data_IF_079632323838
#
_entry.id   IF_079632323838
#
_cell.length_a   1.000
_cell.length_b   1.000
_cell.length_c   1.000
_cell.angle_alpha   90.00
_cell.angle_beta   90.00
_cell.angle_gamma   90.00
#
_symmetry.space_group_name_H-M   'P 1'
#
loop_
_entity.id
_entity.type
_entity.pdbx_description
1 polymer ?
#
# COMPACT_ATOMS: atom_id res chain seq x y z
N UNK A 1 -16.42 14.40 -13.06
CA UNK A 1 -15.66 14.18 -13.94
C UNK A 1 -14.70 15.04 -14.85
N UNK A 2 -15.00 16.03 -15.18
CA UNK A 2 -14.67 17.29 -16.06
C UNK A 2 -13.32 17.76 -15.53
N UNK A 3 -13.67 18.26 -14.27
CA UNK A 3 -12.56 18.85 -12.83
C UNK A 3 -11.00 18.01 -13.06
N UNK A 4 -11.09 16.66 -12.95
CA UNK A 4 -9.80 15.68 -12.90
C UNK A 4 -9.39 16.08 -14.32
N UNK A 5 -9.72 15.18 -15.38
CA UNK A 5 -9.06 15.57 -16.14
C UNK A 5 -8.37 17.26 -16.36
N UNK A 6 -8.94 18.02 -16.16
CA UNK A 6 -8.18 19.19 -16.75
C UNK A 6 -6.87 19.24 -15.65
N UNK A 7 -7.49 18.78 -13.87
CA UNK A 7 -6.25 18.73 -13.42
C UNK A 7 -5.00 18.29 -14.04
N UNK A 8 -5.29 16.69 -14.38
CA UNK A 8 -3.88 15.93 -14.81
C UNK A 8 -3.48 16.21 -16.01
N UNK A 9 -4.16 17.03 -17.18
CA UNK A 9 -3.22 18.16 -17.83
C UNK A 9 -2.38 19.43 -17.67
N UNK A 10 -3.01 20.30 -16.79
CA UNK A 10 -2.34 20.97 -15.36
C UNK A 10 -1.29 20.45 -14.93
N UNK A 11 -1.11 19.19 -14.32
CA UNK A 11 -0.13 18.27 -14.02
C UNK A 11 1.29 17.67 -14.79
N UNK A 12 0.65 17.72 -16.17
CA UNK A 12 1.45 17.04 -17.11
C UNK A 12 2.13 18.65 -17.31
N UNK A 13 1.58 19.65 -17.62
CA UNK A 13 2.05 20.70 -18.18
C UNK A 13 3.40 21.34 -17.09
N UNK A 14 2.82 21.20 -15.61
CA UNK A 14 4.24 21.48 -14.79
C UNK A 14 5.08 20.37 -14.64
N UNK A 15 4.80 19.64 -14.54
CA UNK A 15 5.87 18.35 -14.33
C UNK A 15 6.98 18.51 -15.34
N UNK A 16 6.38 18.17 -16.69
CA UNK A 16 6.88 19.58 -18.60
C UNK A 16 8.08 20.09 -18.09
N UNK A 17 7.67 21.19 -17.07
CA UNK A 17 8.46 22.52 -17.09
C UNK A 17 8.50 22.54 -15.86
N UNK A 18 9.18 21.61 -14.90
CA UNK A 18 9.73 21.94 -13.49
C UNK A 18 11.23 22.29 -13.75
N UNK A 19 11.20 23.74 -12.80
CA UNK A 19 12.44 24.16 -12.84
C UNK A 19 14.16 23.60 -12.67
N UNK A 20 14.88 24.10 -13.17
CA UNK A 20 16.43 23.41 -12.88
C UNK A 20 17.00 23.23 -11.79
N UNK A 21 16.38 23.95 -11.13
CA UNK A 21 17.23 23.74 -9.44
C UNK A 21 16.47 21.92 -9.02
N UNK A 22 15.79 21.35 -9.80
CA UNK A 22 15.73 19.91 -9.33
C UNK A 22 16.34 19.21 -10.57
N UNK A 23 17.29 18.11 -9.90
CA UNK A 23 18.42 17.52 -11.21
C UNK A 23 17.36 16.71 -11.68
N UNK A 24 17.73 16.67 -13.07
CA UNK A 24 17.13 15.77 -14.70
C UNK A 24 17.80 14.64 -14.29
N UNK A 25 16.47 13.51 -14.00
CA UNK A 25 16.73 12.04 -14.13
C UNK A 25 16.30 11.65 -15.49
N UNK A 26 16.90 10.67 -16.43
CA UNK A 26 16.76 9.96 -17.32
C UNK A 26 15.95 8.86 -16.46
N UNK A 27 15.16 8.12 -17.23
CA UNK A 27 13.73 7.22 -17.18
C UNK A 27 14.31 6.08 -15.92
N UNK A 28 15.36 5.34 -16.30
CA UNK A 28 16.32 4.14 -15.90
C UNK A 28 16.90 4.88 -14.37
N UNK A 29 17.09 5.88 -14.08
CA UNK A 29 17.92 6.35 -12.87
C UNK A 29 16.83 7.00 -12.27
N UNK A 30 15.85 7.42 -12.18
CA UNK A 30 14.72 7.45 -11.92
C UNK A 30 14.14 7.14 -10.62
N UNK A 31 14.42 7.69 -9.00
CA UNK A 31 14.13 7.04 -8.00
C UNK A 31 12.38 6.89 -8.02
N UNK A 32 11.86 7.15 -8.94
CA UNK A 32 10.18 7.29 -8.66
C UNK A 32 10.07 5.85 -9.59
N UNK A 33 10.34 5.68 -11.09
CA UNK A 33 10.23 4.63 -11.44
C UNK A 33 8.71 3.95 -11.98
N UNK A 34 7.99 5.42 -12.27
CA UNK A 34 6.48 4.80 -12.28
C UNK A 34 6.05 4.49 -13.77
N UNK A 35 7.00 4.48 -14.10
CA UNK A 35 7.20 3.68 -16.01
C UNK A 35 6.65 2.27 -15.55
N UNK A 36 7.50 1.54 -14.36
CA UNK A 36 7.58 -0.01 -13.94
C UNK A 36 6.58 0.44 -12.36
N UNK A 37 5.48 1.01 -12.75
CA UNK A 37 4.40 1.17 -11.54
C UNK A 37 3.30 -0.19 -11.74
N UNK A 38 3.75 -1.26 -10.56
CA UNK A 38 3.29 -2.52 -10.37
C UNK A 38 2.59 -2.67 -8.97
N UNK A 39 1.76 -3.15 -8.75
CA UNK A 39 0.97 -3.14 -7.39
C UNK A 39 1.28 -4.78 -6.66
N UNK A 40 1.42 -5.14 -5.47
CA UNK A 40 1.52 -5.98 -5.23
C UNK A 40 0.65 -6.52 -5.01
N UNK A 41 0.26 -8.42 -5.06
CA UNK A 41 -1.08 -8.78 -5.07
C UNK A 41 -1.47 -8.92 -3.60
N UNK A 42 -0.15 -8.79 -2.47
CA UNK A 42 -0.71 -9.14 -0.83
C UNK A 42 -1.16 -7.48 -0.96
N UNK A 43 -0.90 -6.23 -1.24
CA UNK A 43 -1.27 -5.43 -0.98
C UNK A 43 -2.87 -5.28 -1.58
N UNK A 44 -2.78 -5.54 -2.71
CA UNK A 44 -4.49 -5.83 -3.27
C UNK A 44 -5.22 -6.88 -2.59
N UNK A 45 -4.60 -7.88 -2.30
CA UNK A 45 -5.84 -8.72 -0.93
C UNK A 45 -6.18 -7.99 -0.18
N UNK A 46 -5.10 -7.10 0.62
CA UNK A 46 -5.18 -7.00 2.07
C UNK A 46 -6.32 -5.34 2.46
N UNK A 47 -5.48 -4.72 1.08
CA UNK A 47 -6.27 -3.17 1.68
C UNK A 47 -7.16 -3.37 0.55
N UNK A 48 -7.68 -3.88 -0.04
CA UNK A 48 -8.15 -3.49 -1.81
C UNK A 48 -7.48 -2.54 -3.09
N UNK A 49 -7.80 -2.73 -4.33
CA UNK A 49 -6.98 -2.20 -5.16
C UNK A 49 -6.66 -0.26 -4.45
N UNK A 50 -7.65 0.29 -5.10
CA UNK A 50 -7.94 1.64 -4.10
C UNK A 50 -6.06 1.60 -2.61
N UNK A 51 -6.26 0.81 -2.09
CA UNK A 51 -5.46 1.12 -0.25
C UNK A 51 -4.50 0.76 -1.04
N UNK A 52 -4.30 -0.71 -2.25
CA UNK A 52 -2.68 -0.98 -2.38
C UNK A 52 -2.43 0.11 -3.05
N UNK A 53 -2.94 1.13 -4.07
CA UNK A 53 -2.63 2.37 -4.99
C UNK A 53 -2.04 3.23 -3.94
N UNK A 54 -2.87 3.54 -3.18
CA UNK A 54 -1.90 5.01 -2.37
C UNK A 54 -1.35 4.37 -1.17
N UNK A 55 -1.05 3.21 -1.20
CA UNK A 55 0.27 2.49 -0.51
C UNK A 55 1.20 2.77 -1.31
N UNK A 56 1.32 2.30 -2.52
CA UNK A 56 2.62 2.35 -3.25
C UNK A 56 2.83 3.38 -3.76
N UNK A 57 1.76 4.71 -3.96
CA UNK A 57 2.34 6.22 -3.98
C UNK A 57 2.84 6.33 -2.83
N UNK A 58 2.40 6.15 -1.76
CA UNK A 58 3.29 6.76 -0.19
C UNK A 58 4.51 6.60 -0.54
N UNK A 59 4.99 4.58 -0.81
CA UNK A 59 6.10 3.99 -0.96
C UNK A 59 6.94 5.43 -1.63
N UNK A 60 6.40 5.50 -3.04
CA UNK A 60 7.50 6.12 -3.62
C UNK A 60 7.41 7.75 -3.66
N UNK A 61 6.46 8.36 -3.48
CA UNK A 61 6.41 9.98 -3.14
C UNK A 61 6.90 10.23 -1.69
N UNK A 62 7.26 9.52 -0.60
CA UNK A 62 7.12 9.45 0.68
C UNK A 62 5.64 9.92 1.10
N UNK A 63 6.20 9.88 2.38
CA UNK A 63 4.16 10.49 3.74
C UNK A 63 4.60 12.12 3.09
N UNK A 64 3.63 12.44 3.63
CA UNK A 64 2.86 13.45 3.19
C UNK A 64 3.82 14.63 4.31
N UNK A 65 3.83 15.36 4.19
CA UNK A 65 4.65 16.60 4.80
C UNK A 65 3.83 17.16 6.17
N UNK A 66 3.69 16.65 7.34
CA UNK A 66 2.55 17.60 8.57
C UNK A 66 3.20 18.69 8.34
N UNK A 67 3.55 19.95 7.68
CA UNK A 67 3.79 21.16 7.36
C UNK A 67 3.03 22.01 6.76
N UNK A 68 3.69 23.45 6.52
CA UNK A 68 2.72 24.12 5.91
C UNK A 68 2.52 23.80 4.46
N UNK A 69 3.22 23.13 3.61
CA UNK A 69 2.44 22.94 2.24
C UNK A 69 1.77 21.61 2.44
N UNK A 70 1.82 20.89 3.40
CA UNK A 70 0.29 19.69 3.38
C UNK A 70 0.86 18.92 2.20
N UNK A 71 1.95 18.22 1.47
CA UNK A 71 2.36 17.49 0.47
C UNK A 71 3.70 16.89 0.60
N UNK A 72 3.78 16.12 -0.79
CA UNK A 72 5.36 15.60 -0.42
C UNK A 72 6.16 16.58 -1.49
N UNK A 73 7.52 16.24 -1.31
CA UNK A 73 8.21 17.18 -1.94
C UNK A 73 8.91 16.22 -3.47
N UNK A 74 8.90 16.89 -4.41
CA UNK A 74 9.54 16.46 -5.27
C UNK A 74 11.13 16.96 -5.78
N UNK A 75 12.08 15.51 -5.86
CA UNK A 75 13.55 15.26 -5.91
C UNK A 75 14.02 15.67 -7.06
N UNK A 76 13.52 15.38 -7.78
CA UNK A 76 14.07 15.20 -9.29
C UNK A 76 12.68 15.64 -10.38
N UNK A 77 13.32 15.69 -11.44
CA UNK A 77 12.67 16.10 -12.72
C UNK A 77 13.01 14.87 -13.94
N UNK A 78 12.21 15.01 -14.82
CA UNK A 78 12.63 14.21 -16.11
C UNK A 78 10.89 13.29 -16.57
N UNK A 79 11.27 11.99 -17.37
CA UNK A 79 10.31 11.20 -17.36
C UNK A 79 9.86 10.42 -16.68
N UNK A 80 10.56 9.92 -15.63
CA UNK A 80 10.16 9.47 -14.71
C UNK A 80 9.17 10.37 -13.74
N UNK A 81 8.97 11.40 -13.00
CA UNK A 81 8.51 12.25 -12.26
C UNK A 81 6.93 12.22 -13.50
N UNK A 82 7.12 12.74 -14.50
CA UNK A 82 6.06 12.84 -15.72
C UNK A 82 4.97 11.83 -15.86
N UNK A 83 5.57 10.63 -15.46
CA UNK A 83 4.90 8.85 -15.83
C UNK A 83 4.01 8.92 -14.59
N UNK A 84 4.09 10.05 -13.66
CA UNK A 84 2.90 9.97 -12.47
C UNK A 84 1.58 10.36 -12.93
N UNK A 85 2.11 11.21 -14.03
CA UNK A 85 0.40 11.20 -14.40
C UNK A 85 -0.41 10.20 -14.99
N UNK A 86 0.32 9.25 -15.63
CA UNK A 86 0.04 8.01 -16.35
C UNK A 86 -0.58 6.89 -15.30
N UNK A 87 0.03 6.98 -14.24
CA UNK A 87 -0.50 6.69 -13.29
C UNK A 87 -1.43 6.93 -12.73
N UNK A 88 -2.18 7.95 -12.30
CA UNK A 88 -2.87 9.08 -11.64
C UNK A 88 -3.85 8.67 -12.77
N UNK A 89 -3.82 9.07 -14.17
CA UNK A 89 -4.81 9.25 -14.90
C UNK A 89 -5.35 8.14 -15.33
N UNK A 90 -4.84 6.34 -15.18
CA UNK A 90 -5.09 5.27 -15.21
C UNK A 90 -5.93 5.00 -14.28
N UNK A 91 -5.97 5.35 -13.22
CA UNK A 91 -6.53 5.04 -12.05
C UNK A 91 -8.11 5.78 -11.65
N UNK A 92 -8.22 7.03 -12.23
CA UNK A 92 -9.15 8.03 -11.62
C UNK A 92 -9.85 7.67 -13.13
N UNK A 93 -9.56 7.20 -13.55
CA UNK A 93 -10.34 7.00 -15.17
C UNK A 93 -11.59 5.48 -14.92
N UNK A 94 -10.39 4.60 -13.90
CA UNK A 94 -11.30 3.48 -13.22
C UNK A 94 -12.14 3.81 -12.16
N UNK A 95 -11.05 4.59 -11.09
CA UNK A 95 -12.45 4.88 -9.80
C UNK A 95 -12.18 6.26 -9.81
N UNK A 96 -13.54 7.07 -10.63
CA UNK A 96 -13.69 8.37 -10.52
C UNK A 96 -13.96 9.13 -9.75
N UNK A 97 -14.93 8.22 -8.63
CA UNK A 97 -15.33 9.00 -7.18
C UNK A 97 -14.15 8.54 -5.81
N UNK A 98 -13.15 7.67 -6.54
CA UNK A 98 -12.19 7.68 -4.89
C UNK A 98 -11.22 9.07 -4.79
N UNK A 99 -12.03 9.47 -3.22
CA UNK A 99 -11.73 10.54 -3.03
C UNK A 99 -10.02 10.32 -2.65
N UNK A 100 -9.49 9.32 -1.77
CA UNK A 100 -8.12 9.21 -1.98
C UNK A 100 -6.80 9.37 -3.40
N UNK A 101 -7.28 9.25 -4.73
CA UNK A 101 -6.66 9.09 -6.00
C UNK A 101 -7.16 10.37 -6.41
N UNK A 102 -8.40 11.37 -6.32
CA UNK A 102 -8.63 12.99 -6.31
C UNK A 102 -7.34 13.69 -5.77
N UNK A 103 -7.81 13.14 -4.63
CA UNK A 103 -6.66 13.85 -3.33
C UNK A 103 -5.07 14.09 -3.84
N UNK A 104 -4.54 12.57 -4.38
CA UNK A 104 -3.38 12.88 -4.84
C UNK A 104 -2.72 13.37 -6.15
N UNK A 105 -4.03 13.66 -7.14
CA UNK A 105 -4.45 14.46 -8.09
C UNK A 105 -3.81 15.59 -7.96
N UNK A 106 -4.81 16.56 -6.29
CA UNK A 106 -4.67 17.66 -6.00
C UNK A 106 -2.78 18.13 -5.35
N UNK A 107 -2.37 16.84 -3.88
CA UNK A 107 -1.43 16.94 -3.64
C UNK A 107 -0.05 17.13 -5.16
N UNK A 108 -0.26 15.82 -5.98
CA UNK A 108 1.11 16.54 -7.00
C UNK A 108 0.71 17.27 -8.02
N UNK A 109 -0.23 18.17 -7.93
CA UNK A 109 -0.69 19.43 -8.22
C UNK A 109 0.58 20.91 -7.56
N UNK A 110 0.09 20.34 -5.65
CA UNK A 110 0.28 21.64 -4.88
C UNK A 110 2.11 21.39 -4.91
N UNK A 111 2.40 20.18 -5.13
CA UNK A 111 4.09 19.77 -4.80
C UNK A 111 4.60 20.55 -6.21
N UNK A 112 4.14 19.91 -7.21
CA UNK A 112 4.58 21.14 -8.20
C UNK A 112 4.98 21.86 -8.27
N UNK A 113 3.36 22.88 -7.94
CA UNK A 113 4.01 24.16 -7.38
C UNK A 113 4.68 25.11 -6.33
N UNK A 114 4.95 23.72 -5.55
CA UNK A 114 6.13 24.15 -4.15
C UNK A 114 7.08 24.26 -4.80
N UNK A 115 7.81 23.38 -6.34
CA UNK A 115 8.96 22.92 -6.63
C UNK A 115 9.03 24.82 -7.26
N UNK A 116 8.22 25.46 -7.71
CA UNK A 116 8.34 26.90 -7.90
C UNK A 116 8.73 27.53 -7.29
N UNK A 117 7.76 27.71 -6.25
CA UNK A 117 7.60 28.78 -5.27
C UNK A 117 9.48 28.45 -4.43
N UNK A 118 9.65 26.93 -4.07
CA UNK A 118 10.89 27.09 -4.08
C UNK A 118 12.03 27.74 -4.63
N UNK A 119 12.23 27.55 -6.04
CA UNK A 119 13.37 28.09 -7.12
C UNK A 119 13.14 29.27 -7.34
N UNK A 120 11.84 30.03 -6.74
CA UNK A 120 11.20 31.54 -6.91
C UNK A 120 11.15 31.61 -8.37
N UNK A 121 10.82 30.81 -9.05
CA UNK A 121 9.94 31.13 -10.72
C UNK A 121 8.86 31.30 -10.74
N UNK A 122 8.29 31.89 -10.87
CA UNK A 122 6.78 31.99 -11.53
C UNK A 122 6.04 30.76 -11.96
N UNK A 123 4.67 30.45 -11.67
CA UNK A 123 4.87 29.00 -12.38
C UNK A 123 3.84 29.60 -13.79
N UNK A 124 4.11 29.04 -14.94
CA UNK A 124 4.01 29.33 -15.97
C UNK A 124 2.47 29.27 -16.17
N UNK A 125 1.78 30.09 -16.98
CA UNK A 125 0.84 30.78 -17.36
C UNK A 125 0.29 29.07 -18.29
N UNK A 126 -0.55 28.50 -17.91
CA UNK A 126 -0.89 26.88 -18.65
C UNK A 126 -2.02 27.41 -19.55
N UNK A 127 -2.46 28.02 -19.49
CA UNK A 127 -3.80 29.01 -20.48
C UNK A 127 -3.19 28.70 -21.51
N UNK A 128 -2.02 29.26 -21.96
CA UNK A 128 -1.57 29.60 -22.78
C UNK A 128 -1.08 28.23 -23.90
N UNK A 129 -0.17 27.23 -22.80
CA UNK A 129 0.59 25.91 -22.98
C UNK A 129 -0.64 24.75 -23.62
N UNK A 130 -2.06 25.16 -23.13
CA UNK A 130 -3.14 24.29 -23.94
C UNK A 130 -3.41 24.38 -25.12
N UNK A 131 -2.79 26.01 -26.01
CA UNK A 131 -2.99 25.97 -26.75
C UNK A 131 -2.53 25.13 -27.98
N UNK A 132 -1.03 25.23 -27.54
CA UNK A 132 0.08 24.52 -28.86
C UNK A 132 0.39 23.21 -28.60
N UNK A 133 0.09 22.28 -27.33
CA UNK A 133 0.14 21.10 -27.47
C UNK A 133 -0.70 20.37 -28.34
N UNK A 134 -2.04 20.32 -28.12
CA UNK A 134 -2.47 19.76 -29.19
C UNK A 134 -2.60 20.16 -30.52
N UNK A 135 -1.78 20.37 -30.76
CA UNK A 135 -1.15 21.02 -32.44
C UNK A 135 -0.26 20.22 -33.04
N UNK A 136 0.63 19.43 -31.99
CA UNK A 136 1.87 19.03 -32.64
C UNK A 136 2.02 17.29 -32.02
N UNK A 137 0.97 16.69 -31.23
CA UNK A 137 1.07 15.49 -30.80
C UNK A 137 -0.09 14.96 -32.02
N UNK A 138 -0.14 14.17 -33.13
CA UNK A 138 -0.93 13.68 -34.44
C UNK A 138 -1.73 12.99 -33.44
N UNK A 139 -2.87 13.07 -33.28
CA UNK A 139 -3.95 12.15 -34.85
C UNK A 139 -4.13 10.35 -34.67
N UNK A 140 -2.56 9.80 -34.33
CA UNK A 140 -2.53 8.09 -34.31
C UNK A 140 -2.86 7.73 -33.50
N UNK A 141 -2.89 7.94 -32.02
CA UNK A 141 -3.31 7.22 -30.88
C UNK A 141 -4.93 7.35 -30.73
N UNK A 142 -5.92 8.22 -31.34
CA UNK A 142 -7.31 7.92 -30.67
C UNK A 142 -7.88 7.44 -31.72
N UNK A 143 -7.55 6.86 -32.81
CA UNK A 143 -8.36 5.97 -33.89
C UNK A 143 -8.54 4.57 -34.07
N UNK A 144 -7.73 4.27 -32.95
CA UNK A 144 -8.00 2.90 -32.66
C UNK A 144 -8.82 2.05 -31.62
N UNK A 145 -9.41 3.18 -31.07
CA UNK A 145 -10.60 2.95 -29.50
C UNK A 145 -11.68 3.27 -29.76
N UNK A 146 -11.95 3.43 -30.60
CA UNK A 146 -13.50 4.02 -30.34
C UNK A 146 -14.35 2.80 -31.72
N UNK A 147 -14.17 1.96 -32.55
CA UNK A 147 -14.55 0.87 -33.38
C UNK A 147 -14.60 -0.08 -32.70
N UNK A 148 -14.20 -0.34 -31.90
CA UNK A 148 -14.48 -1.84 -30.89
C UNK A 148 -14.88 -1.99 -30.07
N UNK A 149 -16.13 -1.04 -29.57
CA UNK A 149 -16.68 -1.14 -28.35
C UNK A 149 -18.93 -0.98 -28.60
N UNK A 150 -18.78 -1.31 -29.70
CA UNK A 150 -20.51 -1.47 -30.14
C UNK A 150 -20.58 -2.57 -30.60
N UNK A 151 -20.10 -3.54 -30.69
CA UNK A 151 -20.32 -5.11 -31.24
C UNK A 151 -19.71 -6.14 -30.41
N UNK A 152 -19.11 -5.49 -28.73
CA UNK A 152 -18.99 -6.45 -28.14
C UNK A 152 -20.16 -6.87 -26.58
N UNK A 153 -21.01 -5.99 -26.50
CA UNK A 153 -22.00 -6.49 -25.14
C UNK A 153 -23.51 -6.91 -25.90
N UNK A 154 -23.69 -7.50 -26.77
CA UNK A 154 -24.83 -8.16 -27.53
C UNK A 154 -24.52 -9.46 -27.81
N UNK A 155 -23.57 -10.13 -27.45
CA UNK A 155 -23.31 -11.66 -27.58
C UNK A 155 -22.54 -12.28 -26.33
N UNK A 156 -23.08 -12.15 -25.25
CA UNK A 156 -22.96 -13.02 -24.03
C UNK A 156 -24.04 -14.02 -23.78
N UNK A 157 -24.57 -14.44 -24.70
CA UNK A 157 -25.44 -15.73 -23.82
C UNK A 157 -25.96 -16.20 -25.38
N UNK A 158 -25.01 -17.41 -25.45
CA UNK A 158 -25.19 -18.72 -26.47
C UNK A 158 -24.03 -18.96 -27.29
N UNK A 159 -23.88 -20.30 -27.29
CA UNK A 159 -22.66 -20.73 -28.54
C UNK A 159 -20.76 -20.43 -28.30
N UNK A 160 -20.96 -21.62 -27.41
CA UNK A 160 -19.58 -22.57 -27.55
C UNK A 160 -20.20 -23.69 -28.67
N UNK A 161 -19.11 -23.20 -29.81
CA UNK A 161 -19.01 -23.71 -30.42
C UNK A 161 -17.33 -23.89 -31.46
N UNK A 162 -16.81 -24.78 -31.60
CA UNK A 162 -16.02 -25.01 -32.74
C UNK A 162 -15.33 -23.83 -34.08
N UNK A 163 -14.20 -23.62 -34.04
CA UNK A 163 -13.50 -23.46 -35.23
C UNK A 163 -12.13 -24.29 -35.54
N UNK A 164 -11.87 -25.09 -36.68
CA UNK A 164 -10.96 -25.86 -36.62
C UNK A 164 -9.61 -25.04 -36.99
N UNK A 165 -8.33 -26.26 -36.53
CA UNK A 165 -6.72 -25.59 -36.72
C UNK A 165 -6.34 -25.80 -37.79
N UNK A 166 -6.07 -24.72 -38.82
CA UNK A 166 -5.28 -24.71 -40.12
C UNK A 166 -3.80 -25.14 -39.63
N UNK A 167 -3.41 -25.54 -40.50
CA UNK A 167 -1.94 -26.29 -40.25
C UNK A 167 -1.12 -25.13 -40.77
N UNK A 168 0.37 -24.84 -40.28
CA UNK A 168 1.59 -24.54 -40.83
C UNK A 168 2.42 -25.12 -40.92
N UNK A 169 3.14 -25.08 -42.19
CA UNK A 169 4.40 -26.04 -42.49
C UNK A 169 5.57 -25.79 -41.99
N UNK A 170 6.71 -26.07 -41.36
CA UNK A 170 7.70 -26.41 -40.80
C UNK A 170 8.66 -27.28 -41.42
N UNK A 171 9.63 -26.37 -42.17
CA UNK A 171 10.95 -27.23 -42.60
C UNK A 171 12.13 -26.61 -42.11
N UNK A 172 13.47 -26.59 -41.00
CA UNK A 172 14.41 -26.05 -40.68
C UNK A 172 15.08 -27.29 -40.21
N UNK A 173 15.63 -28.31 -40.35
CA UNK A 173 16.74 -28.92 -40.24
C UNK A 173 17.86 -28.74 -38.82
N UNK A 174 17.66 -29.98 -38.25
CA UNK A 174 18.80 -30.42 -37.25
C UNK A 174 20.06 -29.37 -36.49
N UNK A 175 20.32 -29.74 -35.00
CA UNK A 175 20.99 -30.70 -34.29
C UNK A 175 20.86 -30.55 -33.02
N UNK A 176 21.62 -31.86 -32.32
CA UNK A 176 22.02 -31.87 -31.04
C UNK A 176 21.10 -32.52 -29.61
N UNK A 177 21.59 -34.05 -29.60
CA UNK A 177 21.69 -34.66 -28.76
C UNK A 177 20.61 -34.15 -27.46
N UNK A 178 20.09 -35.17 -27.01
CA UNK A 178 20.34 -36.36 -26.78
C UNK A 178 19.93 -36.97 -25.07
N UNK A 179 18.92 -37.08 -24.56
CA UNK A 179 18.52 -37.43 -23.43
C UNK A 179 16.88 -38.03 -23.80
N UNK A 180 16.76 -39.43 -23.69
CA UNK A 180 15.68 -40.15 -23.65
C UNK A 180 15.24 -40.49 -22.38
N UNK A 181 13.86 -40.23 -22.10
CA UNK A 181 12.58 -40.47 -21.58
C UNK A 181 11.87 -41.01 -21.77
N UNK A 182 11.27 -42.29 -21.47
CA UNK A 182 10.34 -42.94 -22.35
C UNK A 182 8.77 -42.27 -21.91
N UNK A 183 7.53 -42.69 -22.96
CA UNK A 183 6.52 -42.21 -22.51
C UNK A 183 5.67 -43.46 -23.22
N UNK A 184 4.84 -44.10 -21.91
CA UNK A 184 3.49 -44.67 -22.16
C UNK A 184 2.14 -44.08 -21.96
N UNK A 185 1.94 -43.95 -23.32
CA UNK A 185 0.47 -43.67 -23.70
C UNK A 185 -0.22 -45.27 -23.28
N UNK A 186 -1.37 -44.69 -22.56
CA UNK A 186 -2.22 -45.09 -22.71
C UNK A 186 -3.49 -44.30 -22.93
N UNK A 187 -4.21 -44.49 -24.08
CA UNK A 187 -5.60 -43.69 -24.20
C UNK A 187 -6.97 -44.76 -23.98
N UNK A 188 -7.66 -44.17 -23.10
CA UNK A 188 -9.25 -44.80 -22.99
C UNK A 188 -10.00 -43.76 -22.96
N UNK A 189 -10.48 -43.81 -24.55
CA UNK A 189 -11.87 -43.00 -24.73
C UNK A 189 -12.58 -43.64 -23.42
N UNK A 190 -13.78 -43.25 -22.74
CA UNK A 190 -15.26 -44.04 -22.77
C UNK A 190 -15.98 -42.54 -22.74
N UNK A 191 -17.17 -42.38 -23.07
CA UNK A 191 -18.19 -41.45 -23.20
C UNK A 191 -19.27 -42.03 -22.11
N UNK A 192 -20.03 -41.35 -20.80
CA UNK A 192 -21.11 -41.30 -21.06
C UNK A 192 -21.48 -39.57 -20.13
N UNK A 193 -22.67 -39.18 -21.02
CA UNK A 193 -23.50 -38.58 -20.11
C UNK A 193 -23.80 -38.91 -18.66
N UNK A 194 -23.91 -37.80 -17.74
CA UNK A 194 -24.14 -38.14 -16.13
C UNK A 194 -24.56 -36.46 -15.92
N UNK A 195 -26.16 -36.18 -15.81
CA UNK A 195 -26.70 -35.41 -15.28
C UNK A 195 -26.79 -34.50 -14.47
N UNK A 196 -26.56 -33.58 -14.52
CA UNK A 196 -26.93 -32.24 -13.01
C UNK A 196 -27.80 -33.19 -12.03
N UNK A 197 -27.12 -33.18 -10.69
CA UNK A 197 -27.34 -33.78 -9.39
C UNK A 197 -26.82 -32.52 -8.65
N UNK A 198 -27.91 -30.90 -9.12
CA UNK A 198 -27.49 -30.72 -7.81
C UNK A 198 -27.47 -30.99 -6.45
N UNK A 199 -26.36 -31.01 -5.85
CA UNK A 199 -25.95 -32.03 -4.59
C UNK A 199 -26.16 -30.53 -3.19
N UNK A 200 -27.42 -30.72 -2.84
CA UNK A 200 -27.62 -30.29 -1.47
C UNK A 200 -26.82 -30.36 -0.30
N UNK A 201 -26.23 -29.41 -0.35
CA UNK A 201 -25.10 -29.55 0.70
C UNK A 201 -26.03 -29.83 2.30
N UNK A 202 -25.68 -30.95 2.92
CA UNK A 202 -26.55 -31.03 3.82
C UNK A 202 -25.68 -30.29 4.94
N UNK A 203 -26.88 -29.19 5.64
CA UNK A 203 -26.12 -27.84 6.65
C UNK A 203 -26.01 -29.16 7.98
N UNK A 204 -24.66 -29.30 8.22
CA UNK A 204 -24.24 -30.12 9.46
C UNK A 204 -23.56 -30.27 9.34
N UNK A 205 -22.44 -30.68 8.44
CA UNK A 205 -21.59 -31.90 8.86
C UNK A 205 -20.27 -30.73 8.98
N UNK A 206 -20.39 -30.75 10.85
CA UNK A 206 -18.77 -29.71 11.17
C UNK A 206 -17.64 -30.23 10.43
N UNK A 207 -16.48 -29.33 9.99
CA UNK A 207 -15.79 -29.90 9.30
C UNK A 207 -14.86 -30.73 10.62
N UNK A 208 -14.23 -31.78 9.82
CA UNK A 208 -13.51 -32.50 10.79
C UNK A 208 -12.25 -31.91 10.96
N UNK A 209 -11.96 -30.93 12.60
CA UNK A 209 -10.67 -30.13 12.66
C UNK A 209 -9.95 -31.36 12.95
N UNK A 210 -8.60 -31.14 12.04
CA UNK A 210 -7.62 -32.03 12.21
C UNK A 210 -5.92 -31.18 13.15
N UNK A 211 -7.03 -31.10 14.29
CA UNK A 211 -5.79 -30.36 15.57
C UNK A 211 -4.84 -31.74 15.77
N UNK A 212 -3.69 -30.82 15.52
CA UNK A 212 -2.78 -31.75 15.89
C UNK A 212 -2.34 -32.15 16.85
N UNK A 213 -1.75 -33.44 17.39
CA UNK A 213 -1.42 -33.60 18.46
C UNK A 213 -0.55 -33.08 19.34
N UNK A 214 0.63 -32.57 18.44
CA UNK A 214 1.59 -31.58 18.80
C UNK A 214 1.86 -30.28 17.77
N UNK A 215 2.54 -29.49 18.60
CA UNK A 215 2.57 -28.33 17.51
C UNK A 215 4.31 -27.70 17.59
N UNK A 216 5.10 -29.32 17.82
CA UNK A 216 6.54 -28.80 16.97
C UNK A 216 6.69 -28.89 15.99
N UNK A 217 7.95 -28.59 15.10
CA UNK A 217 7.82 -28.04 13.81
C UNK A 217 9.07 -28.34 13.44
N UNK A 218 9.84 -29.76 12.88
CA UNK A 218 10.85 -29.89 12.65
C UNK A 218 12.13 -29.50 12.01
N UNK A 219 11.37 -28.05 11.00
CA UNK A 219 11.99 -27.15 10.15
C UNK A 219 12.59 -25.74 11.01
N UNK A 220 11.77 -25.85 11.92
CA UNK A 220 11.95 -23.96 12.83
C UNK A 220 12.72 -25.22 13.75
N UNK A 221 13.67 -24.05 14.43
CA UNK A 221 14.31 -23.53 15.92
C UNK A 221 13.15 -23.06 16.20
N UNK A 222 12.25 -23.10 17.61
CA UNK A 222 11.61 -21.97 18.47
C UNK A 222 12.66 -21.17 19.24
N UNK A 223 12.54 -19.59 19.07
CA UNK A 223 13.44 -19.15 19.32
C UNK A 223 12.29 -18.45 21.00
N UNK A 224 13.02 -17.84 21.89
CA UNK A 224 12.66 -17.59 23.25
C UNK A 224 11.18 -16.11 22.57
N UNK A 225 10.14 -15.92 23.50
CA UNK A 225 9.55 -14.81 23.47
C UNK A 225 10.54 -13.69 24.21
N UNK A 226 10.82 -12.43 23.74
CA UNK A 226 11.54 -11.16 23.99
C UNK A 226 10.57 -10.73 25.04
N UNK A 227 10.92 -9.89 26.10
CA UNK A 227 9.80 -9.39 27.21
C UNK A 227 9.68 -7.92 26.47
N UNK A 228 8.40 -7.66 26.26
CA UNK A 228 7.92 -6.39 25.53
C UNK A 228 8.57 -5.09 26.17
N UNK A 229 10.07 -4.58 26.28
CA UNK A 229 10.44 -3.31 26.37
C UNK A 229 10.04 -2.61 26.10
N UNK A 230 8.76 -2.29 25.52
CA UNK A 230 8.56 -1.12 24.74
C UNK A 230 7.92 -0.04 25.49
N UNK A 231 8.79 1.13 26.03
CA UNK A 231 8.20 2.62 26.81
C UNK A 231 7.17 3.35 26.54
N UNK A 232 6.24 2.52 25.70
CA UNK A 232 5.24 3.25 25.00
C UNK A 232 4.90 2.48 23.94
N UNK A 233 3.57 2.67 22.97
CA UNK A 233 2.57 2.00 22.43
C UNK A 233 1.44 0.79 23.54
N UNK A 234 0.98 0.15 22.30
CA UNK A 234 -0.28 -0.93 22.78
C UNK A 234 0.75 -2.47 23.17
N UNK A 235 0.74 -2.93 23.87
CA UNK A 235 0.99 -3.79 25.07
C UNK A 235 0.65 -5.56 23.63
N UNK A 236 1.55 -6.14 23.52
CA UNK A 236 1.30 -6.89 22.68
C UNK A 236 -0.07 -7.73 22.86
N UNK A 237 -0.70 -8.14 21.97
CA UNK A 237 -2.15 -8.62 22.29
C UNK A 237 -1.69 -10.37 23.31
N UNK A 238 -2.15 -10.96 23.99
CA UNK A 238 -1.82 -12.19 24.52
C UNK A 238 -2.13 -13.34 23.40
N UNK A 239 -2.90 -13.35 23.16
CA UNK A 239 -3.66 -14.39 22.10
C UNK A 239 -2.53 -14.67 20.71
N UNK A 240 -1.92 -13.37 20.49
CA UNK A 240 -0.45 -13.83 19.62
C UNK A 240 0.14 -14.21 19.62
N UNK A 241 0.87 -14.02 21.42
CA UNK A 241 1.86 -14.99 22.01
C UNK A 241 1.74 -16.51 21.82
N UNK A 242 0.09 -16.75 22.54
CA UNK A 242 -0.82 -18.04 22.72
C UNK A 242 -0.51 -19.15 20.95
N UNK A 243 -0.72 -18.06 19.66
CA UNK A 243 -1.06 -18.52 18.10
C UNK A 243 0.05 -18.67 17.24
N UNK A 244 0.91 -18.02 18.05
CA UNK A 244 2.13 -17.73 16.85
C UNK A 244 3.85 -18.05 17.55
N UNK A 245 4.68 -18.24 17.43
CA UNK A 245 5.74 -18.62 17.63
C UNK A 245 6.94 -18.10 17.08
N UNK A 246 8.01 -16.88 17.50
CA UNK A 246 9.47 -16.47 17.05
C UNK A 246 10.23 -18.08 16.86
N UNK A 247 10.66 -18.28 15.50
CA UNK A 247 11.29 -19.35 15.36
C UNK A 247 12.46 -18.77 13.80
N UNK A 248 13.42 -19.70 14.28
CA UNK A 248 14.41 -19.32 13.16
C UNK A 248 14.22 -20.45 12.06
N UNK A 249 14.72 -20.82 10.53
CA UNK A 249 14.61 -21.82 9.90
C UNK A 249 15.71 -22.76 9.74
N UNK A 250 15.54 -23.76 10.30
CA UNK A 250 16.90 -24.91 10.30
C UNK A 250 17.28 -25.08 8.67
N UNK A 251 16.68 -24.57 7.74
CA UNK A 251 17.33 -24.99 6.12
C UNK A 251 18.03 -23.69 6.01
N UNK A 252 17.46 -22.41 6.53
CA UNK A 252 18.10 -21.16 5.92
C UNK A 252 19.43 -20.91 6.72
N UNK A 253 20.16 -20.62 5.93
CA UNK A 253 21.50 -19.68 6.81
C UNK A 253 21.19 -18.36 7.13
N UNK A 254 20.46 -17.80 6.97
CA UNK A 254 19.95 -16.54 7.37
C UNK A 254 19.28 -16.11 9.03
N UNK A 255 20.02 -15.69 9.64
CA UNK A 255 19.95 -15.39 10.78
C UNK A 255 18.69 -14.81 11.29
N UNK A 256 17.53 -14.27 10.52
CA UNK A 256 16.37 -14.14 10.34
C UNK A 256 14.84 -14.55 11.51
N UNK A 257 14.84 -13.88 12.35
CA UNK A 257 14.27 -13.99 12.93
C UNK A 257 12.47 -14.48 11.98
N UNK A 258 12.19 -15.30 12.29
CA UNK A 258 10.79 -15.39 11.86
C UNK A 258 9.59 -15.62 12.50
N UNK A 259 8.18 -15.58 12.41
CA UNK A 259 7.14 -15.69 13.47
C UNK A 259 6.36 -17.17 12.30
N UNK A 260 5.93 -18.30 13.34
CA UNK A 260 5.22 -19.34 12.53
C UNK A 260 3.70 -19.36 13.47
N UNK A 261 3.02 -19.91 12.38
CA UNK A 261 1.63 -19.93 13.08
C UNK A 261 2.25 -21.16 13.93
N UNK A 262 1.19 -21.13 15.39
CA UNK A 262 1.43 -22.65 16.37
C UNK A 262 1.42 -23.80 15.91
N UNK A 263 0.70 -23.95 14.22
CA UNK A 263 0.03 -25.53 13.97
C UNK A 263 0.55 -25.47 12.63
N UNK A 264 2.19 -24.91 12.55
CA UNK A 264 2.68 -24.49 11.12
C UNK A 264 3.23 -26.17 10.82
N UNK A 265 3.38 -27.22 11.35
CA UNK A 265 3.67 -28.45 10.85
C UNK A 265 2.23 -28.83 9.91
N UNK A 266 0.92 -28.34 10.13
CA UNK A 266 -0.02 -28.66 9.67
C UNK A 266 -0.31 -27.64 8.35
N UNK A 267 -0.02 -25.91 8.84
CA UNK A 267 -0.67 -24.93 7.76
C UNK A 267 0.62 -24.70 6.62
N UNK A 268 1.48 -24.70 7.49
CA UNK A 268 2.93 -23.82 6.70
C UNK A 268 3.49 -22.90 6.99
N UNK A 269 1.99 -21.94 7.36
CA UNK A 269 2.19 -20.72 7.40
C UNK A 269 3.22 -20.11 8.26
N UNK A 270 3.54 -18.79 7.96
CA UNK A 270 4.72 -18.29 8.32
C UNK A 270 4.71 -16.53 7.87
N UNK A 271 5.42 -15.81 9.19
CA UNK A 271 5.42 -14.38 8.69
C UNK A 271 7.45 -14.35 9.01
N UNK A 272 7.34 -13.04 8.35
CA UNK A 272 8.74 -12.09 8.79
C UNK A 272 8.20 -11.73 10.31
N UNK A 273 9.55 -11.37 10.91
CA UNK A 273 9.37 -10.19 12.28
C UNK A 273 9.39 -9.25 11.73
N UNK A 274 8.87 -8.47 12.51
CA UNK A 274 7.76 -8.22 13.55
C UNK A 274 6.51 -8.81 13.23
N UNK A 275 5.33 -9.20 14.41
CA UNK A 275 4.38 -10.08 13.99
C UNK A 275 3.01 -9.08 13.65
N UNK A 276 2.91 -8.91 12.60
CA UNK A 276 1.73 -8.21 12.06
C UNK A 276 0.33 -9.00 12.55
N UNK A 277 -0.05 -8.05 13.40
CA UNK A 277 -1.22 -8.50 14.47
C UNK A 277 -2.33 -8.82 13.32
N UNK A 278 -2.54 -8.23 12.65
CA UNK A 278 -3.92 -8.12 11.44
C UNK A 278 -3.20 -9.59 10.73
N UNK A 279 -2.16 -10.10 10.32
CA UNK A 279 -1.99 -10.83 9.63
C UNK A 279 -2.56 -12.07 10.18
N UNK A 280 -1.59 -12.26 10.99
CA UNK A 280 -1.50 -13.44 12.66
C UNK A 280 -3.11 -13.60 12.60
N UNK A 281 -3.75 -13.07 13.18
CA UNK A 281 -5.33 -13.07 13.52
C UNK A 281 -6.17 -13.53 12.52
N UNK A 282 -6.36 -12.75 11.54
CA UNK A 282 -7.21 -13.07 9.97
C UNK A 282 -6.65 -14.45 9.58
N UNK A 283 -4.95 -15.31 9.80
CA UNK A 283 -5.12 -15.80 9.86
C UNK A 283 -4.89 -17.49 10.47
N UNK A 284 -5.21 -17.26 12.00
CA UNK A 284 -5.50 -17.57 13.07
C UNK A 284 -7.32 -18.19 12.68
N UNK A 285 -8.18 -17.39 12.61
CA UNK A 285 -9.78 -17.28 13.06
C UNK A 285 -10.11 -17.88 11.78
N UNK A 286 -8.84 -18.47 10.36
CA UNK A 286 -9.70 -19.70 9.49
C UNK A 286 -8.44 -20.69 9.23
N UNK A 287 -7.58 -20.65 10.25
CA UNK A 287 -6.27 -22.22 10.31
C UNK A 287 -7.10 -23.36 10.67
N UNK A 288 -7.42 -24.35 9.91
CA UNK A 288 -8.49 -25.43 10.86
C UNK A 288 -7.40 -26.41 11.42
N UNK A 289 -6.09 -26.28 11.25
CA UNK A 289 -5.17 -27.31 12.34
C UNK A 289 -5.16 -26.09 13.61
N UNK A 290 -5.56 -25.31 13.91
CA UNK A 290 -5.59 -24.22 15.54
C UNK A 290 -6.82 -25.09 16.05
N UNK A 291 -7.08 -25.60 17.64
CA UNK A 291 -7.98 -25.47 18.10
C UNK A 291 -8.91 -24.25 18.32
N UNK A 292 -10.36 -25.18 18.24
CA UNK A 292 -11.57 -24.12 17.76
C UNK A 292 -11.31 -22.81 18.61
N UNK A 293 -10.97 -22.99 20.50
CA UNK A 293 -11.51 -21.85 21.22
C UNK A 293 -9.97 -20.69 20.79
N UNK A 294 -9.07 -21.18 20.19
CA UNK A 294 -8.10 -19.74 19.42
C UNK A 294 -8.42 -19.27 18.49
N UNK A 295 -9.50 -20.28 16.96
CA UNK A 295 -10.12 -19.12 16.55
C UNK A 295 -11.05 -18.63 17.01
N UNK A 296 -11.70 -18.87 17.68
CA UNK A 296 -13.05 -18.33 17.81
C UNK A 296 -12.42 -17.04 19.08
N UNK A 297 -11.18 -16.63 20.01
CA UNK A 297 -10.97 -15.94 20.45
C UNK A 297 -10.15 -14.81 19.32
N UNK A 298 -9.81 -14.71 18.01
CA UNK A 298 -9.50 -14.51 17.01
C UNK A 298 -10.59 -14.04 15.97
N UNK A 299 -11.49 -14.67 15.96
CA UNK A 299 -12.64 -13.95 15.31
C UNK A 299 -13.30 -12.93 16.18
N UNK A 300 -13.52 -13.14 17.60
CA UNK A 300 -14.03 -11.81 18.64
C UNK A 300 -13.13 -10.93 18.62
N UNK A 301 -11.79 -10.90 18.44
CA UNK A 301 -10.84 -10.17 18.03
C UNK A 301 -10.85 -8.98 17.17
N UNK A 302 -11.27 -9.85 16.11
CA UNK A 302 -10.89 -9.01 15.17
C UNK A 302 -12.55 -8.64 14.70
N UNK A 303 -13.72 -9.06 15.27
CA UNK A 303 -14.91 -8.52 15.18
C UNK A 303 -15.06 -7.31 16.25
N UNK A 304 -13.87 -6.97 17.50
CA UNK A 304 -14.26 -6.08 18.75
C UNK A 304 -13.38 -5.13 17.90
N UNK A 305 -12.45 -5.12 17.09
CA UNK A 305 -11.87 -4.27 15.99
C UNK A 305 -12.93 -3.32 15.33
N UNK A 306 -13.52 -3.65 14.78
CA UNK A 306 -14.71 -3.71 13.46
C UNK A 306 -15.60 -2.77 14.00
N UNK A 307 -16.38 -2.97 15.52
CA UNK A 307 -17.02 -2.19 16.16
C UNK A 307 -16.52 -0.87 16.74
N UNK A 308 -14.75 -1.21 17.38
CA UNK A 308 -14.61 0.41 17.35
C UNK A 308 -14.32 1.14 16.41
N UNK A 309 -13.72 0.34 15.43
CA UNK A 309 -13.91 1.72 14.05
C UNK A 309 -14.78 2.61 13.76
N UNK A 310 -16.19 1.72 13.97
CA UNK A 310 -17.26 2.47 13.36
C UNK A 310 -17.82 3.34 14.45
N UNK A 311 -17.65 2.89 15.48
CA UNK A 311 -18.27 3.86 17.06
C UNK A 311 -17.47 4.90 16.77
N UNK A 312 -16.18 4.91 16.41
CA UNK A 312 -14.97 6.13 15.88
C UNK A 312 -15.34 7.09 15.07
N UNK A 313 -16.22 6.59 13.72
CA UNK A 313 -16.53 7.23 12.75
C UNK A 313 -18.23 7.66 12.81
N UNK A 314 -18.57 7.34 13.66
CA UNK A 314 -20.33 7.72 14.04
C UNK A 314 -19.93 9.22 14.90
N UNK A 315 -18.93 8.85 15.91
CA UNK A 315 -18.95 9.96 16.74
C UNK A 315 -18.21 11.43 16.48
N UNK A 316 -17.73 11.16 15.12
CA UNK A 316 -17.19 12.11 14.03
C UNK A 316 -18.05 12.92 13.49
N UNK A 317 -18.90 12.49 13.34
CA UNK A 317 -20.10 12.66 12.23
C UNK A 317 -21.23 13.54 13.33
N UNK A 318 -20.16 14.89 13.76
CA UNK A 318 -20.88 16.37 14.34
C UNK A 318 -21.73 16.96 13.75
N UNK A 319 -23.32 16.91 14.35
CA UNK A 319 -23.96 17.90 13.48
C UNK A 319 -23.71 18.90 13.14
N UNK A 320 -23.81 18.87 11.73
CA UNK A 320 -23.74 20.35 10.35
C UNK A 320 -24.63 21.35 11.20
N UNK A 321 -24.65 21.96 12.18
CA UNK A 321 -25.78 22.99 12.72
C UNK A 321 -25.92 23.81 11.66
N UNK A 322 -26.40 23.53 10.65
CA UNK A 322 -26.96 24.10 9.71
C UNK A 322 -28.39 24.75 10.41
N UNK A 323 -28.56 25.90 11.32
CA UNK A 323 -29.43 26.49 11.38
C UNK A 323 -29.32 28.10 11.62
N UNK A 324 -29.52 28.67 11.77
CA UNK A 324 -29.82 29.92 11.90
C UNK A 324 -28.64 31.19 11.58
N UNK A 325 -29.31 32.07 11.00
CA UNK A 325 -30.29 32.98 10.59
C UNK A 325 -29.96 34.13 9.49
N UNK A 326 -30.40 34.35 8.80
CA UNK A 326 -30.23 36.20 7.99
C UNK A 326 -30.86 37.03 8.82
N UNK A 327 -30.24 37.74 9.50
CA UNK A 327 -30.44 38.92 9.80
C UNK A 327 -29.44 40.05 9.28
N UNK A 328 -30.67 40.99 8.44
CA UNK A 328 -29.74 42.22 7.37
C UNK A 328 -29.98 43.66 8.09
N UNK A 329 -29.01 43.66 8.93
CA UNK A 329 -28.71 45.22 9.15
C UNK A 329 -28.01 46.42 8.71
N UNK A 330 -28.95 47.27 8.37
CA UNK A 330 -28.58 48.75 7.24
C UNK A 330 -26.86 49.33 7.78
N UNK A 331 -26.18 49.95 6.92
CA UNK A 331 -25.03 50.37 7.39
C UNK A 331 -25.14 51.76 8.34
N UNK A 332 -24.31 51.87 9.03
CA UNK A 332 -24.22 53.01 9.92
C UNK A 332 -22.76 53.65 9.68
N UNK A 333 -22.52 54.68 9.26
CA UNK A 333 -21.70 55.63 8.69
C UNK A 333 -20.92 55.71 10.37
N UNK A 334 -20.03 55.95 10.69
CA UNK A 334 -19.05 57.37 11.85
C UNK A 334 -17.61 56.94 12.31
N UNK A 335 -17.18 58.31 10.90
CA UNK A 335 -15.94 59.07 11.48
C UNK A 335 -15.49 58.52 12.90
N UNK A 336 -14.06 58.91 12.17
CA UNK A 336 -12.73 59.28 13.16
C UNK A 336 -12.08 58.66 14.33
N UNK A 337 -10.50 58.08 14.18
CA UNK A 337 -9.75 57.84 14.82
C UNK A 337 -9.43 58.65 16.16
N UNK A 338 -8.33 58.11 17.55
CA UNK A 338 -7.47 58.25 16.94
C UNK A 338 -6.15 57.37 17.70
N UNK A 339 -5.16 57.48 16.90
CA UNK A 339 -3.60 56.69 18.01
C UNK A 339 -3.80 56.20 19.09
N UNK A 340 -3.32 55.43 19.19
CA UNK A 340 -2.28 54.69 20.57
C UNK A 340 -1.58 53.66 20.02
N UNK A 341 -0.13 54.06 20.71
CA UNK A 341 1.21 53.53 20.65
C UNK A 341 0.98 52.11 21.43
N UNK A 342 1.03 51.08 21.40
CA UNK A 342 1.67 50.16 21.99
C UNK A 342 3.03 49.46 21.80
N UNK A 343 4.02 49.88 22.74
CA UNK A 343 5.02 49.36 23.36
C UNK A 343 5.17 48.29 22.93
N UNK A 344 6.39 47.83 22.01
CA UNK A 344 7.25 46.67 22.21
C UNK A 344 7.96 45.98 23.15
N UNK A 345 7.50 45.47 23.98
CA UNK A 345 7.81 44.68 25.43
C UNK A 345 9.15 43.73 24.67
N UNK A 346 10.51 44.02 24.80
CA UNK A 346 11.17 43.62 24.36
C UNK A 346 11.30 42.40 25.90
N UNK A 347 11.14 40.67 25.66
CA UNK A 347 11.59 40.30 26.65
C UNK A 347 13.00 39.78 26.16
N UNK A 348 14.17 39.79 26.72
CA UNK A 348 15.44 39.46 26.72
C UNK A 348 15.54 38.27 27.70
N UNK A 349 15.81 37.10 27.22
CA UNK A 349 16.04 35.47 27.66
C UNK A 349 17.55 35.29 27.94
N UNK A 350 18.22 35.87 28.43
CA UNK A 350 19.58 35.58 29.07
C UNK A 350 19.55 34.30 29.75
N UNK A 351 19.96 33.28 29.05
CA UNK A 351 20.25 31.97 29.85
C UNK A 351 21.72 31.72 29.94
N UNK A 352 21.96 31.86 31.10
CA UNK A 352 23.46 31.98 31.88
C UNK A 352 24.29 30.61 31.77
N UNK A 353 25.15 30.77 30.90
CA UNK A 353 26.40 29.08 30.80
C UNK A 353 26.84 29.55 32.24
N UNK A 354 27.01 28.34 32.76
CA UNK A 354 27.38 28.20 33.78
C UNK A 354 28.60 26.45 33.68
N UNK A 355 29.72 27.19 33.20
CA UNK A 355 30.81 25.80 33.37
C UNK A 355 30.97 25.38 34.64
N UNK A 356 31.16 24.19 35.26
CA UNK A 356 32.40 23.79 36.24
C UNK A 356 31.82 22.23 36.04
N UNK A 357 33.47 21.49 35.55
CA UNK A 357 34.23 20.51 36.19
C UNK A 357 33.67 18.76 36.24
N UNK A 358 35.05 18.48 35.61
CA UNK A 358 36.00 17.50 35.52
C UNK A 358 36.05 16.24 36.46
N UNK A 359 35.52 15.31 36.75
CA UNK A 359 35.93 14.25 37.49
C UNK A 359 36.35 12.89 36.55
N UNK A 360 36.96 12.09 35.75
CA UNK A 360 38.48 10.98 36.09
C UNK A 360 37.99 10.49 37.37
N UNK A 361 38.73 8.97 36.44
CA UNK A 361 38.73 7.59 37.35
C UNK A 361 37.90 6.68 36.73
N UNK A 362 37.64 5.05 36.78
CA UNK A 362 38.94 4.46 36.17
C UNK A 362 38.20 2.92 35.19
N UNK A 363 39.49 2.08 35.06
CA UNK A 363 38.64 1.13 33.85
C UNK A 363 38.74 0.25 35.30
N UNK A 364 37.79 -0.78 35.21
CA UNK A 364 37.29 -2.43 35.89
C UNK A 364 37.88 -3.19 35.38
N UNK A 365 38.65 -3.73 35.93
CA UNK A 365 39.87 -5.12 35.45
C UNK A 365 38.89 -6.22 35.76
N UNK A 366 38.98 -7.18 34.80
CA UNK A 366 38.81 -8.42 34.42
C UNK A 366 39.33 -9.25 35.79
N UNK A 367 38.45 -10.84 36.14
CA UNK A 367 38.99 -12.03 36.90
C UNK A 367 37.84 -12.53 37.62
N UNK A 368 37.73 -14.18 37.54
CA UNK A 368 36.84 -14.52 37.76
C UNK A 368 36.31 -15.75 37.30
N UNK A 369 37.49 -16.55 36.63
CA UNK A 369 38.29 -17.89 37.39
C UNK A 369 37.29 -18.84 37.56
N UNK A 370 37.72 -20.08 36.54
CA UNK A 370 37.50 -21.44 36.71
C UNK A 370 37.84 -22.08 38.26
N UNK A 371 36.34 -22.66 38.39
CA UNK A 371 36.70 -23.76 39.53
C UNK A 371 35.89 -24.68 38.84
N UNK A 372 36.38 -25.85 38.24
CA UNK A 372 36.26 -27.16 38.42
C UNK A 372 36.02 -27.96 39.42
N UNK A 373 35.24 -28.31 40.20
CA UNK A 373 34.88 -29.91 41.02
C UNK A 373 33.51 -30.49 41.75
N UNK A 374 32.57 -31.06 41.22
CA UNK A 374 31.65 -32.29 41.35
C UNK A 374 31.34 -33.12 40.48
#
# INVERSE_FOLDING_TARGET
MSTIFSQLNYLTALLKALPDTLPYKSQAESAYSFHDFWLPDEDVDDLGLSGAINRQLEVRLGTRTTGRRNTFVLQERGPGTVALVDVLRKYTTQFPEDVLLQKWVDDACRAAENAYDDAGVKIPDISQVSASYFNDSGSDFIAAESASESEANQAILGKVSQQPSKKLPDTYVEQCLGIRHDSKAKGKQKAKLRDREASHAKPGERPSTKVLETFEDDRYEDLGEEPDLRAGGRPIEPLLLKVSLRCRSRSDSTEKVLVRCLASRGCGTTWVAPRSKARVLKHVASCTWLPVHLRSAADELIAAKAINSDALRLSLKRPHDSDADNDAGPPTDRSASPTAKCARRSLSSDISTSTTSAVSSKPGTLDGVFSNQG
#
